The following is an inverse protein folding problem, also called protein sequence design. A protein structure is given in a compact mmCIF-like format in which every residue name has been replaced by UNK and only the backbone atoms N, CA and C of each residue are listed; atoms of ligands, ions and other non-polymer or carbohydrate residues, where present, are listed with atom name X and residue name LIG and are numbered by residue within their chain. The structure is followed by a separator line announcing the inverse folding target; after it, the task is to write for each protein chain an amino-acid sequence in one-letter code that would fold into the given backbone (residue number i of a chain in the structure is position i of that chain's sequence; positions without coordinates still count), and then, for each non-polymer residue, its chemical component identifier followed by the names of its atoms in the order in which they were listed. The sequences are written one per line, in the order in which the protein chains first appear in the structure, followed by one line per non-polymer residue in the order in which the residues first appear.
data_IF_773678511528
#
_entry.id   IF_773678511528
#
_cell.length_a   1.000
_cell.length_b   1.000
_cell.length_c   1.000
_cell.angle_alpha   90.00
_cell.angle_beta   90.00
_cell.angle_gamma   90.00
#
_symmetry.space_group_name_H-M   'P 1'
#
loop_
_entity.id
_entity.type
_entity.pdbx_description
1 polymer ?
#
# COMPACT_ATOMS: atom_id res chain seq x y z
N UNK A 1 16.67 -12.55 -16.02
CA UNK A 1 14.86 -12.54 -15.16
C UNK A 1 14.63 -11.16 -14.57
N UNK A 2 14.24 -10.22 -14.81
CA UNK A 2 13.99 -8.92 -14.60
C UNK A 2 12.23 -9.20 -13.23
N UNK A 3 12.61 -8.55 -12.36
CA UNK A 3 11.56 -9.09 -11.45
C UNK A 3 10.47 -7.23 -11.78
N UNK A 4 9.60 -7.13 -12.62
CA UNK A 4 8.36 -6.11 -12.40
C UNK A 4 8.19 -5.75 -11.24
N UNK A 5 8.56 -4.74 -10.44
CA UNK A 5 8.07 -3.65 -9.08
C UNK A 5 7.14 -3.47 -9.23
N UNK A 6 5.75 -3.92 -9.50
CA UNK A 6 4.54 -3.45 -9.22
C UNK A 6 4.15 -2.25 -7.90
N UNK A 7 4.27 -1.19 -8.52
CA UNK A 7 3.87 -0.68 -7.42
C UNK A 7 3.27 -0.57 -6.27
N UNK A 8 3.43 -0.85 -5.17
CA UNK A 8 2.56 -1.12 -4.03
C UNK A 8 2.04 -0.28 -3.33
N UNK A 9 0.44 -0.43 -3.28
CA UNK A 9 -0.45 0.52 -2.72
C UNK A 9 -0.14 0.44 -1.73
N UNK A 10 0.68 1.38 -1.04
CA UNK A 10 1.05 1.33 0.53
C UNK A 10 -0.58 1.53 1.31
N UNK A 11 -0.71 0.57 2.23
CA UNK A 11 -2.05 0.93 2.56
C UNK A 11 -1.39 1.66 4.19
N UNK A 12 -1.99 2.80 4.91
CA UNK A 12 -1.81 3.37 5.62
C UNK A 12 -1.71 2.81 6.88
N UNK A 13 -0.40 3.00 7.52
CA UNK A 13 0.08 1.86 8.98
C UNK A 13 1.57 1.02 8.36
N UNK A 14 1.57 1.00 7.35
CA UNK A 14 2.79 -0.54 6.83
C UNK A 14 4.15 0.73 6.91
N UNK A 15 4.16 1.70 8.22
CA UNK A 15 5.82 1.59 8.10
C UNK A 15 5.57 0.85 9.86
N UNK A 16 6.85 0.16 10.12
CA UNK A 16 7.27 -0.29 11.17
C UNK A 16 7.39 0.00 12.32
N UNK A 17 6.44 1.23 13.04
CA UNK A 17 6.33 2.19 13.92
C UNK A 17 6.35 1.10 14.78
N UNK A 18 7.56 1.22 15.54
CA UNK A 18 8.37 0.86 16.99
C UNK A 18 7.34 -0.07 18.18
N UNK A 19 5.95 0.28 18.20
CA UNK A 19 4.96 -0.06 18.93
C UNK A 19 3.84 -1.22 18.48
N UNK A 20 4.00 -1.40 17.10
CA UNK A 20 2.97 -2.87 16.83
C UNK A 20 2.79 -3.91 17.70
N UNK A 21 3.33 -4.17 18.77
CA UNK A 21 3.29 -5.17 19.52
C UNK A 21 3.76 -5.04 20.71
N UNK A 22 4.52 -3.88 20.97
CA UNK A 22 5.02 -3.82 22.32
C UNK A 22 5.01 -3.17 23.75
N UNK A 23 3.44 -3.04 23.57
CA UNK A 23 2.82 -2.73 24.67
C UNK A 23 1.58 -3.75 24.99
N UNK A 24 1.96 -5.02 25.03
CA UNK A 24 1.79 -6.02 25.92
C UNK A 24 0.06 -6.50 26.31
N UNK A 25 -0.38 -6.69 25.94
CA UNK A 25 -1.50 -8.06 26.10
C UNK A 25 -1.00 -8.72 27.30
N UNK A 26 -0.89 -8.37 28.29
CA UNK A 26 -0.53 -9.23 29.71
C UNK A 26 -1.52 -10.87 29.97
N UNK A 27 -1.37 -11.50 28.79
CA UNK A 27 -1.39 -12.45 28.97
C UNK A 27 -0.59 -13.26 28.44
N UNK A 28 -0.43 -14.67 29.68
CA UNK A 28 0.85 -14.92 28.40
C UNK A 28 0.60 -16.13 27.54
N UNK A 29 1.39 -15.66 26.70
CA UNK A 29 1.20 -16.95 25.83
C UNK A 29 2.14 -18.15 25.56
N UNK A 30 1.11 -19.21 24.82
CA UNK A 30 1.70 -20.18 24.87
C UNK A 30 3.13 -19.92 24.31
N UNK A 31 4.53 -20.75 24.59
CA UNK A 31 5.70 -20.58 24.34
C UNK A 31 5.71 -21.06 22.42
N UNK A 32 5.15 -21.35 21.69
CA UNK A 32 5.14 -21.41 20.44
C UNK A 32 4.52 -20.18 19.70
N UNK A 33 3.46 -19.36 20.41
CA UNK A 33 2.94 -18.17 20.18
C UNK A 33 3.78 -17.09 20.82
N UNK A 34 4.79 -17.10 21.71
CA UNK A 34 5.21 -15.87 22.03
C UNK A 34 6.14 -15.81 21.30
N UNK A 35 7.25 -16.85 20.49
CA UNK A 35 8.31 -16.82 19.18
C UNK A 35 7.64 -16.55 17.95
N UNK A 36 6.81 -16.77 18.02
CA UNK A 36 6.09 -15.90 16.49
C UNK A 36 5.79 -14.46 16.77
N UNK A 37 5.43 -14.16 17.85
CA UNK A 37 5.18 -12.25 18.48
C UNK A 37 6.64 -11.69 18.49
N UNK A 38 7.79 -12.47 19.05
CA UNK A 38 8.77 -11.97 19.04
C UNK A 38 9.09 -11.37 17.62
N UNK A 39 9.77 -12.78 16.28
CA UNK A 39 9.59 -12.73 15.18
C UNK A 39 8.69 -11.32 14.89
N UNK A 40 7.49 -11.44 14.86
CA UNK A 40 6.49 -10.05 14.15
C UNK A 40 7.30 -8.76 14.67
N UNK A 41 7.47 -8.51 16.54
CA UNK A 41 8.13 -7.84 17.07
C UNK A 41 9.48 -6.97 15.65
N UNK A 42 10.27 -8.09 15.77
CA UNK A 42 11.15 -7.56 14.74
C UNK A 42 10.75 -7.14 13.35
N UNK A 43 9.75 -7.37 12.90
CA UNK A 43 9.92 -7.20 11.32
C UNK A 43 9.94 -8.77 10.58
N UNK A 44 10.32 -9.77 10.86
CA UNK A 44 10.74 -11.29 10.73
C UNK A 44 9.21 -11.66 9.56
N UNK A 45 8.25 -11.01 9.21
CA UNK A 45 7.11 -11.66 8.97
C UNK A 45 6.91 -13.08 8.44
N UNK A 46 7.71 -13.20 7.47
CA UNK A 46 8.05 -15.03 6.86
C UNK A 46 7.70 -16.21 7.86
N UNK A 47 8.96 -15.60 9.05
CA UNK A 47 9.53 -16.62 9.92
C UNK A 47 8.08 -16.39 10.87
N UNK A 48 7.35 -15.31 11.07
CA UNK A 48 6.78 -15.17 12.67
C UNK A 48 5.09 -15.89 11.77
N UNK A 49 5.22 -15.71 10.42
CA UNK A 49 4.03 -16.54 9.54
C UNK A 49 4.05 -17.96 10.18
N UNK A 50 5.23 -18.58 9.46
CA UNK A 50 5.53 -19.89 9.72
C UNK A 50 5.33 -20.30 11.57
N UNK A 51 5.89 -19.69 12.16
CA UNK A 51 5.59 -19.95 13.60
C UNK A 51 3.82 -19.82 14.23
N UNK A 52 3.35 -18.87 13.84
CA UNK A 52 2.26 -18.74 14.01
C UNK A 52 1.51 -20.07 13.62
N UNK A 53 1.51 -20.26 12.53
CA UNK A 53 0.80 -21.69 11.42
C UNK A 53 1.35 -22.95 12.29
N UNK A 54 2.47 -22.95 12.57
CA UNK A 54 2.80 -24.18 13.71
C UNK A 54 2.13 -23.98 14.96
N UNK A 55 2.19 -23.46 15.94
CA UNK A 55 1.50 -23.01 17.04
C UNK A 55 -0.56 -23.29 16.84
N UNK A 56 -0.67 -22.75 15.68
CA UNK A 56 -1.83 -23.35 15.07
C UNK A 56 -2.44 -24.49 15.13
N UNK A 57 -1.18 -25.13 14.53
CA UNK A 57 -1.29 -26.81 14.35
C UNK A 57 -1.37 -27.83 15.32
N UNK A 58 -0.40 -27.32 16.54
CA UNK A 58 -0.41 -27.63 18.06
C UNK A 58 -1.25 -27.68 18.75
N UNK A 59 -2.19 -26.24 18.90
CA UNK A 59 -3.52 -25.75 19.46
C UNK A 59 -4.60 -26.27 19.01
N UNK A 60 -5.45 -27.17 18.82
CA UNK A 60 -6.64 -27.27 18.00
C UNK A 60 -7.96 -26.71 18.82
N UNK A 61 -7.92 -25.83 19.33
CA UNK A 61 -9.07 -25.13 19.71
C UNK A 61 -8.56 -24.25 21.05
N UNK A 62 -8.35 -22.81 20.69
CA UNK A 62 -9.30 -22.16 21.73
C UNK A 62 -8.65 -20.20 21.85
N UNK A 63 -8.67 -19.47 22.34
CA UNK A 63 -8.35 -18.18 22.40
C UNK A 63 -6.93 -18.23 21.84
N UNK A 64 -5.92 -19.10 22.46
CA UNK A 64 -4.52 -19.11 21.58
C UNK A 64 -4.59 -19.30 19.87
N UNK A 65 -5.61 -20.50 19.60
CA UNK A 65 -5.28 -20.64 18.30
C UNK A 65 -5.52 -19.85 17.34
N UNK A 66 -6.85 -18.50 17.89
CA UNK A 66 -7.53 -17.36 17.10
C UNK A 66 -6.21 -16.16 17.02
N UNK A 67 -5.26 -16.28 18.43
CA UNK A 67 -4.18 -15.13 18.23
C UNK A 67 -2.85 -15.58 17.10
N UNK A 68 -2.69 -17.08 17.35
CA UNK A 68 -1.99 -17.62 16.41
C UNK A 68 -2.69 -17.34 14.47
N UNK A 69 -3.96 -17.48 14.15
CA UNK A 69 -4.39 -17.56 13.02
C UNK A 69 -4.88 -15.74 13.01
N UNK A 70 -4.72 -14.78 13.89
CA UNK A 70 -4.59 -13.41 13.28
C UNK A 70 -3.03 -12.88 12.87
N UNK A 71 -2.07 -13.73 13.78
CA UNK A 71 -0.78 -13.18 13.72
C UNK A 71 -0.18 -13.41 12.13
N UNK A 72 -0.38 -14.67 12.22
CA UNK A 72 -0.50 -15.97 10.71
C UNK A 72 -1.34 -14.49 9.44
N UNK A 73 -2.53 -14.00 9.45
CA UNK A 73 -3.28 -13.25 8.36
C UNK A 73 -2.38 -11.87 8.09
N UNK A 74 -2.43 -11.29 9.40
CA UNK A 74 -1.38 -9.68 9.79
C UNK A 74 -0.07 -10.29 8.82
N UNK A 75 0.73 -10.90 9.56
CA UNK A 75 1.93 -11.36 8.96
C UNK A 75 1.62 -11.60 7.24
N UNK A 76 0.82 -12.52 7.19
CA UNK A 76 0.92 -12.54 5.58
C UNK A 76 0.17 -10.95 4.61
N UNK A 77 -0.58 -10.05 4.85
CA UNK A 77 -1.05 -9.00 4.64
C UNK A 77 0.41 -8.34 4.73
N UNK A 78 1.06 -8.45 5.51
CA UNK A 78 2.19 -6.78 5.51
C UNK A 78 3.61 -7.93 4.37
N UNK A 79 3.74 -9.32 3.84
CA UNK A 79 4.16 -9.74 2.68
C UNK A 79 3.38 -9.06 1.52
N UNK A 80 4.13 -9.22 0.35
CA UNK A 80 3.73 -8.90 -0.97
C UNK A 80 2.94 -9.81 -1.73
N UNK A 81 2.53 -11.66 -0.95
CA UNK A 81 2.16 -12.71 -1.17
C UNK A 81 1.20 -13.48 -0.21
N UNK A 82 -0.16 -13.02 -0.78
CA UNK A 82 -1.47 -13.83 -0.44
C UNK A 82 -2.18 -12.86 0.28
N UNK A 83 -2.41 -11.23 0.22
CA UNK A 83 -3.22 -10.25 1.09
C UNK A 83 -4.72 -10.94 0.60
N UNK A 84 -5.03 -11.02 -0.39
CA UNK A 84 -6.63 -11.30 -0.17
C UNK A 84 -7.33 -12.84 0.53
N UNK A 85 -6.61 -13.51 0.11
CA UNK A 85 -6.36 -14.47 1.52
C UNK A 85 -6.20 -14.44 2.94
N UNK A 86 -5.31 -13.23 3.55
CA UNK A 86 -5.27 -13.01 4.74
C UNK A 86 -6.40 -11.88 4.81
N UNK A 87 -6.97 -11.12 4.26
CA UNK A 87 -7.39 -10.02 3.97
C UNK A 87 -9.11 -11.02 4.44
N UNK A 88 -9.40 -12.08 3.69
CA UNK A 88 -10.69 -12.80 4.33
C UNK A 88 -10.27 -13.45 4.93
N UNK A 89 -9.35 -14.15 5.42
CA UNK A 89 -9.09 -14.55 6.95
C UNK A 89 -8.96 -13.69 8.11
N UNK A 90 -9.00 -12.41 8.05
CA UNK A 90 -9.71 -11.38 9.30
C UNK A 90 -10.59 -11.10 9.32
N UNK A 91 -11.57 -10.90 8.05
CA UNK A 91 -12.82 -11.00 7.90
C UNK A 91 -13.92 -12.53 8.13
N UNK A 92 -13.15 -13.13 8.25
CA UNK A 92 -13.53 -14.79 9.50
C UNK A 92 -13.65 -14.56 10.86
N UNK A 93 -12.22 -14.35 11.14
CA UNK A 93 -11.65 -13.70 12.87
C UNK A 93 -12.70 -13.01 13.01
N UNK A 94 -12.89 -11.67 12.60
CA UNK A 94 -14.02 -10.83 13.66
C UNK A 94 -15.39 -10.57 13.93
N UNK A 95 -15.66 -11.62 12.36
CA UNK A 95 -17.00 -11.97 12.86
C UNK A 95 -17.20 -13.25 13.83
N UNK A 96 -16.31 -14.18 13.65
CA UNK A 96 -16.63 -15.31 14.97
C UNK A 96 -16.74 -15.02 16.40
N UNK A 97 -18.08 -15.32 16.71
CA UNK A 97 -18.33 -14.87 17.93
C UNK A 97 -17.52 -15.66 18.83
N UNK A 98 -17.02 -17.15 18.52
CA UNK A 98 -16.11 -17.52 19.58
C UNK A 98 -15.00 -17.53 19.95
N UNK A 99 -14.52 -16.38 18.95
CA UNK A 99 -13.28 -15.68 19.12
C UNK A 99 -12.93 -14.85 20.05
N UNK A 100 -12.02 -14.29 21.31
CA UNK A 100 -12.18 -13.52 22.12
C UNK A 100 -11.68 -12.18 21.31
N UNK A 101 -12.59 -10.71 22.50
CA UNK A 101 -12.58 -9.39 21.72
C UNK A 101 -11.55 -9.30 21.13
N UNK A 102 -10.97 -8.47 21.70
CA UNK A 102 -9.88 -8.27 21.68
C UNK A 102 -8.96 -8.77 20.31
N UNK A 103 -8.85 -9.67 20.27
CA UNK A 103 -8.66 -10.29 18.68
C UNK A 103 -9.41 -10.45 18.30
N UNK A 104 -11.12 -10.07 17.98
CA UNK A 104 -11.50 -9.79 17.13
C UNK A 104 -11.36 -7.87 16.89
N UNK A 105 -11.22 -7.38 17.59
CA UNK A 105 -11.18 -6.26 17.39
C UNK A 105 -9.51 -5.86 16.58
N UNK A 106 -9.19 -6.65 16.62
CA UNK A 106 -7.41 -6.07 15.83
C UNK A 106 -7.82 -6.76 14.68
N UNK A 107 -8.42 -8.23 14.69
CA UNK A 107 -8.89 -8.15 13.60
C UNK A 107 -9.77 -7.29 12.17
N UNK A 108 -10.76 -7.02 13.21
CA UNK A 108 -11.41 -5.71 12.25
C UNK A 108 -10.68 -4.64 12.40
N UNK A 109 -9.79 -4.06 12.75
CA UNK A 109 -8.69 -3.37 12.62
C UNK A 109 -7.85 -3.72 11.13
N UNK A 110 -7.35 -4.37 11.04
CA UNK A 110 -6.66 -5.23 10.04
C UNK A 110 -7.00 -5.16 9.05
N UNK A 111 -8.29 -5.85 9.03
CA UNK A 111 -9.45 -5.47 7.95
C UNK A 111 -9.91 -4.78 7.55
N UNK A 112 -10.06 -3.78 7.93
CA UNK A 112 -10.64 -2.55 7.81
C UNK A 112 -9.53 -1.54 7.06
N UNK A 113 -8.09 -1.50 7.44
CA UNK A 113 -7.11 -1.53 6.88
C UNK A 113 -6.87 -1.43 5.35
N UNK A 114 -6.97 -2.79 4.94
CA UNK A 114 -6.61 -3.60 3.92
C UNK A 114 -7.99 -3.17 2.70
N UNK A 115 -9.28 -3.57 3.53
CA UNK A 115 -10.25 -3.45 2.85
C UNK A 115 -10.36 -1.85 2.07
N UNK A 116 -10.30 -0.48 3.23
CA UNK A 116 -9.94 0.95 2.54
C UNK A 116 -8.72 0.70 2.02
N UNK A 117 -8.01 0.14 1.57
CA UNK A 117 -6.41 0.58 0.61
C UNK A 117 -6.96 -0.07 -0.65
N UNK A 118 -7.87 -0.94 -0.90
CA UNK A 118 -8.32 -1.73 -1.80
C UNK A 118 -9.83 -1.11 -2.69
N UNK A 119 -10.38 0.22 -1.38
CA UNK A 119 -11.71 0.77 -1.35
C UNK A 119 -13.27 -0.02 -1.95
N UNK A 120 -12.66 -0.99 -0.38
CA UNK A 120 -13.76 -2.07 -0.18
C UNK A 120 -14.58 -1.53 0.53
N UNK A 121 -15.76 -1.57 0.58
CA UNK A 121 -16.82 -1.09 1.34
C UNK A 121 -17.58 -1.50 2.87
N UNK A 122 -16.51 -2.65 3.55
CA UNK A 122 -16.69 -3.03 5.15
C UNK A 122 -16.03 -2.13 5.64
N UNK A 123 -15.21 -1.24 5.55
CA UNK A 123 -13.77 -0.87 6.34
C UNK A 123 -14.44 -0.17 7.06
N UNK A 124 -15.50 0.74 6.99
CA UNK A 124 -16.39 1.32 7.57
C UNK A 124 -16.50 0.69 9.24
N UNK A 125 -17.28 -0.38 8.72
CA UNK A 125 -18.34 -0.90 9.97
C UNK A 125 -16.71 -1.98 10.64
N UNK A 126 -15.70 -2.60 10.04
CA UNK A 126 -14.76 -3.21 10.71
C UNK A 126 -14.02 -1.87 11.60
N UNK A 127 -13.65 -0.62 11.29
CA UNK A 127 -12.68 0.29 11.72
C UNK A 127 -13.95 0.49 13.11
N UNK A 128 -15.19 0.61 12.94
CA UNK A 128 -16.45 1.46 14.07
C UNK A 128 -16.40 -0.17 15.19
N UNK A 129 -16.20 -1.29 14.55
CA UNK A 129 -16.26 -2.22 15.71
C UNK A 129 -14.99 -2.05 16.66
N UNK A 130 -14.09 -2.34 15.89
CA UNK A 130 -12.31 -2.07 16.85
C UNK A 130 -12.58 -0.97 17.69
N UNK A 131 -13.10 0.41 17.12
CA UNK A 131 -13.30 1.93 17.64
C UNK A 131 -14.41 1.74 19.23
N UNK A 132 -15.73 0.78 18.68
CA UNK A 132 -16.16 0.69 19.96
C UNK A 132 -16.05 -0.01 21.01
N UNK A 133 -15.15 -1.20 20.59
CA UNK A 133 -15.45 -2.69 21.63
C UNK A 133 -14.32 -2.80 22.34
N UNK A 134 -13.23 -2.62 21.93
CA UNK A 134 -11.74 -2.78 22.15
C UNK A 134 -11.64 -2.14 23.56
N UNK A 135 -11.09 -2.98 24.45
CA UNK A 135 -10.65 -2.45 25.68
C UNK A 135 -9.37 -1.64 26.02
N UNK A 136 -8.44 -1.98 24.95
CA UNK A 136 -6.85 -1.99 24.47
C UNK A 136 -6.95 -0.35 24.55
N UNK A 137 -6.37 0.55 25.08
CA UNK A 137 -6.31 2.16 24.99
C UNK A 137 -5.07 2.32 23.13
N UNK A 138 -4.50 1.54 23.12
CA UNK A 138 -3.41 1.35 21.85
C UNK A 138 -4.28 1.00 20.48
N UNK A 139 -4.96 0.22 20.87
CA UNK A 139 -5.64 -0.27 19.55
C UNK A 139 -7.19 0.88 19.18
N UNK A 140 -7.66 1.23 21.01
CA UNK A 140 -8.80 2.38 20.15
C UNK A 140 -8.33 3.53 19.84
N UNK A 141 -7.44 3.83 19.99
CA UNK A 141 -6.50 5.23 19.52
C UNK A 141 -6.52 5.05 17.72
N UNK A 142 -5.77 3.89 17.56
CA UNK A 142 -5.89 3.54 16.17
C UNK A 142 -7.07 3.24 14.88
N UNK A 143 -7.82 3.01 16.01
CA UNK A 143 -9.00 2.66 15.22
C UNK A 143 -9.45 4.07 14.86
N UNK A 144 -10.01 4.24 16.10
CA UNK A 144 -10.29 6.43 16.36
C UNK A 144 -9.27 6.89 14.93
N UNK A 145 -8.56 6.93 15.08
CA UNK A 145 -7.95 7.83 14.33
C UNK A 145 -8.28 7.38 12.64
N UNK A 146 -7.91 5.82 12.37
CA UNK A 146 -8.16 5.24 11.45
C UNK A 146 -9.29 5.43 10.41
N UNK A 147 -10.45 5.16 11.35
CA UNK A 147 -11.89 5.53 11.38
C UNK A 147 -11.96 7.42 10.70
N UNK A 148 -11.53 8.07 11.46
CA UNK A 148 -11.63 9.50 11.39
C UNK A 148 -11.28 9.77 9.95
N UNK A 149 -9.63 9.55 9.52
CA UNK A 149 -9.09 9.94 8.43
C UNK A 149 -10.42 9.03 7.12
N UNK A 150 -10.85 7.80 7.28
CA UNK A 150 -12.34 7.05 6.77
C UNK A 150 -12.95 8.27 6.49
N UNK A 151 -14.01 8.24 7.48
CA UNK A 151 -15.15 9.39 7.26
C UNK A 151 -14.75 10.80 6.35
N UNK A 152 -13.60 10.85 7.02
CA UNK A 152 -12.95 12.49 6.40
C UNK A 152 -12.62 12.52 4.97
N UNK A 153 -12.64 11.42 4.21
CA UNK A 153 -12.26 11.27 2.87
C UNK A 153 -13.62 11.55 2.31
N UNK A 154 -14.73 10.94 2.92
CA UNK A 154 -15.84 10.50 2.59
C UNK A 154 -17.54 11.51 3.26
N UNK A 155 -17.41 12.30 2.40
CA UNK A 155 -18.68 13.66 3.06
C UNK A 155 -20.16 12.64 3.02
N UNK A 156 -20.40 11.64 2.21
CA UNK A 156 -21.71 11.01 2.72
C UNK A 156 -21.64 10.13 3.87
N UNK A 157 -20.77 9.12 3.59
CA UNK A 157 -20.44 8.17 4.85
C UNK A 157 -20.46 8.69 6.00
N UNK A 158 -19.76 10.46 6.47
CA UNK A 158 -19.34 11.23 7.62
C UNK A 158 -21.19 11.73 7.74
N UNK A 159 -21.84 11.70 7.03
CA UNK A 159 -23.36 12.26 7.42
C UNK A 159 -24.43 10.88 7.58
N UNK A 160 -23.87 9.61 7.48
CA UNK A 160 -24.61 8.33 7.58
C UNK A 160 -24.12 8.19 9.40
N UNK A 161 -23.14 8.04 9.49
CA UNK A 161 -22.61 7.78 10.97
C UNK A 161 -22.55 9.27 11.28
N UNK A 162 -22.77 10.07 11.55
CA UNK A 162 -23.51 11.31 12.57
C UNK A 162 -22.58 11.20 13.74
N UNK A 163 -23.42 10.24 14.19
CA UNK A 163 -23.10 9.90 16.11
C UNK A 163 -21.30 9.65 16.03
N UNK A 164 -21.30 8.50 15.23
CA UNK A 164 -19.46 8.48 15.36
C UNK A 164 -18.57 9.81 15.07
N UNK A 165 -18.86 9.91 13.86
CA UNK A 165 -18.42 11.21 13.69
C UNK A 165 -18.05 12.34 14.79
N UNK A 166 -19.19 12.88 15.81
CA UNK A 166 -19.25 13.37 16.65
C UNK A 166 -18.71 12.73 18.13
N UNK A 167 -18.48 11.54 17.76
CA UNK A 167 -17.60 10.76 18.91
C UNK A 167 -16.25 11.20 18.42
N UNK A 168 -15.47 10.61 17.60
CA UNK A 168 -14.35 10.58 16.84
C UNK A 168 -13.88 12.26 17.13
N UNK A 169 -14.90 12.82 16.82
CA UNK A 169 -14.59 15.03 17.56
C UNK A 169 -13.88 15.00 18.57
N UNK A 170 -14.82 14.64 19.93
CA UNK A 170 -14.09 14.44 20.96
C UNK A 170 -13.54 13.50 21.53
N UNK A 171 -12.85 12.68 20.68
CA UNK A 171 -11.25 11.96 21.42
C UNK A 171 -10.83 12.43 20.45
N UNK A 172 -10.73 13.09 19.34
CA UNK A 172 -9.74 13.86 18.52
C UNK A 172 -8.15 14.55 19.06
N UNK A 173 -8.18 14.98 20.33
CA UNK A 173 -7.79 16.01 20.49
C UNK A 173 -6.76 14.86 22.04
N UNK A 174 -7.01 14.13 21.89
CA UNK A 174 -6.72 13.04 23.14
C UNK A 174 -5.69 11.87 22.13
N UNK A 175 -5.59 11.90 21.52
CA UNK A 175 -4.96 10.75 20.60
C UNK A 175 -3.13 11.51 20.75
N UNK A 176 -2.17 10.33 20.61
CA UNK A 176 -0.84 10.72 20.38
C UNK A 176 -0.45 11.45 19.38
N UNK A 177 0.51 11.83 19.18
CA UNK A 177 1.25 12.24 17.42
C UNK A 177 1.40 11.41 17.20
N UNK A 178 2.03 10.08 17.60
CA UNK A 178 2.55 8.79 16.65
C UNK A 178 1.25 8.41 16.23
N UNK A 179 -0.16 8.28 16.54
CA UNK A 179 -1.18 7.24 16.23
C UNK A 179 -1.06 8.58 15.20
N UNK A 180 -1.53 9.63 15.28
CA UNK A 180 -1.69 10.78 14.27
C UNK A 180 -1.05 10.51 12.78
N UNK A 181 0.39 10.45 13.16
CA UNK A 181 1.55 9.89 12.00
C UNK A 181 1.31 9.04 11.23
N UNK A 182 1.06 7.94 12.04
CA UNK A 182 0.72 6.25 11.63
C UNK A 182 -0.69 6.16 10.83
N UNK A 183 -1.40 6.97 10.98
CA UNK A 183 -3.07 6.85 10.55
C UNK A 183 -3.95 7.70 9.69
N UNK A 184 -2.11 8.77 9.59
CA UNK A 184 -2.65 10.21 8.24
C UNK A 184 -2.19 9.23 7.11
N UNK A 185 -3.31 9.41 6.45
CA UNK A 185 -3.27 9.08 4.70
C UNK A 185 -2.07 9.27 4.20
N UNK A 186 -0.83 8.66 3.74
CA UNK A 186 0.03 9.31 2.84
C UNK A 186 -0.84 9.54 1.67
N UNK A 187 -0.61 10.62 0.98
CA UNK A 187 -1.12 11.17 -0.16
C UNK A 187 0.20 10.46 -0.92
N UNK A 188 -0.77 9.58 -2.10
CA UNK A 188 -0.06 8.76 -3.39
C UNK A 188 1.11 10.02 -4.10
N UNK A 189 2.06 10.84 -3.73
CA UNK A 189 2.82 11.70 -4.37
C UNK A 189 2.16 11.76 -6.00
N UNK A 190 1.28 13.02 -5.51
CA UNK A 190 0.83 13.42 -6.72
C UNK A 190 2.08 13.64 -8.47
N UNK A 191 1.99 13.92 -9.21
CA UNK A 191 2.42 14.57 -9.96
C UNK A 191 2.66 15.85 -9.40
N UNK A 192 4.44 15.58 -9.36
CA UNK A 192 4.97 17.21 -8.93
C UNK A 192 4.62 18.14 -9.40
N UNK A 193 4.12 19.19 -9.09
CA UNK A 193 4.56 20.50 -9.33
C UNK A 193 5.54 20.94 -10.64
N UNK A 194 6.34 20.31 -10.68
CA UNK A 194 7.87 20.61 -11.63
C UNK A 194 7.40 19.82 -12.92
N UNK A 195 6.44 18.65 -12.34
CA UNK A 195 6.21 18.41 -13.71
C UNK A 195 4.25 18.96 -14.62
N UNK A 196 4.33 19.71 -14.12
CA UNK A 196 2.82 19.60 -14.57
C UNK A 196 3.23 20.78 -16.58
N UNK A 197 4.09 21.46 -16.30
CA UNK A 197 4.74 21.84 -17.36
C UNK A 197 4.90 20.95 -18.83
N UNK A 198 5.49 19.65 -18.72
CA UNK A 198 5.75 18.59 -19.12
C UNK A 198 4.17 17.61 -19.02
N UNK A 199 3.25 17.66 -18.40
CA UNK A 199 2.24 17.47 -18.85
C UNK A 199 1.19 17.54 -19.61
N UNK A 200 1.09 19.02 -19.77
CA UNK A 200 0.54 20.04 -20.60
C UNK A 200 1.16 19.95 -21.85
N UNK A 201 2.43 19.97 -21.94
CA UNK A 201 3.21 19.72 -23.57
C UNK A 201 2.91 18.21 -24.43
N UNK A 202 2.27 17.76 -23.34
CA UNK A 202 2.38 15.73 -23.70
C UNK A 202 1.15 15.79 -24.50
N UNK A 203 0.01 16.53 -23.58
CA UNK A 203 -1.21 16.19 -23.53
C UNK A 203 -1.47 17.48 -25.05
N UNK A 204 -1.03 18.59 -24.53
CA UNK A 204 -1.06 19.03 -26.64
C UNK A 204 -0.70 18.59 -27.43
N UNK A 205 0.59 17.93 -27.98
CA UNK A 205 1.01 17.17 -28.51
C UNK A 205 0.17 16.10 -28.72
N UNK A 206 -0.50 15.42 -27.91
CA UNK A 206 -1.23 14.25 -28.25
C UNK A 206 -2.56 14.59 -28.85
N UNK A 207 -3.19 15.74 -28.64
CA UNK A 207 -4.36 16.24 -28.68
C UNK A 207 -4.18 16.81 -29.89
N UNK A 208 -3.87 18.07 -30.38
CA UNK A 208 -3.48 18.75 -31.89
C UNK A 208 -2.44 18.29 -32.92
N UNK A 209 -1.16 17.38 -32.38
CA UNK A 209 -0.12 17.13 -33.17
C UNK A 209 -0.01 15.55 -33.74
N UNK A 210 -0.53 14.92 -32.42
CA UNK A 210 -0.52 13.25 -32.65
C UNK A 210 -1.17 12.89 -33.91
N UNK A 211 -2.54 13.46 -34.25
CA UNK A 211 -3.65 12.71 -35.54
C UNK A 211 -2.38 12.88 -36.31
N UNK A 212 -1.86 14.07 -36.38
CA UNK A 212 -1.24 14.52 -37.88
C UNK A 212 -0.42 13.58 -38.41
N UNK A 213 0.68 13.55 -37.29
CA UNK A 213 1.83 12.78 -37.90
C UNK A 213 1.66 11.05 -37.65
N UNK A 214 0.91 10.42 -36.68
CA UNK A 214 0.54 9.31 -36.65
C UNK A 214 1.86 8.84 -35.28
N UNK A 215 1.78 7.44 -35.13
CA UNK A 215 2.34 6.55 -33.98
C UNK A 215 3.81 6.07 -34.91
N UNK A 216 4.44 7.02 -34.87
CA UNK A 216 6.15 6.13 -36.08
C UNK A 216 7.26 6.23 -34.81
N UNK A 217 7.11 6.56 -33.91
CA UNK A 217 8.30 5.54 -32.73
C UNK A 217 8.61 4.33 -32.71
N UNK A 218 9.77 3.75 -33.06
CA UNK A 218 9.94 2.28 -32.87
C UNK A 218 10.91 2.16 -31.88
N UNK A 219 10.81 3.25 -30.54
CA UNK A 219 11.14 2.84 -29.29
C UNK A 219 9.95 2.82 -28.37
N UNK A 220 10.15 1.81 -27.45
CA UNK A 220 9.24 1.38 -26.13
C UNK A 220 9.79 2.45 -24.76
N UNK A 221 9.11 2.54 -24.14
CA UNK A 221 7.97 3.25 -24.09
C UNK A 221 8.22 4.46 -25.50
N UNK A 222 6.87 4.91 -26.21
CA UNK A 222 6.66 6.21 -27.42
C UNK A 222 7.52 7.25 -26.33
N UNK A 223 7.75 8.49 -27.42
CA UNK A 223 8.22 9.68 -26.97
C UNK A 223 7.62 10.74 -26.04
N UNK A 224 6.06 10.70 -25.95
CA UNK A 224 5.68 11.32 -25.51
C UNK A 224 5.24 10.88 -24.24
N UNK A 225 5.17 9.29 -23.90
CA UNK A 225 4.79 8.61 -23.04
C UNK A 225 6.57 8.32 -22.06
N UNK A 226 7.64 8.47 -22.61
CA UNK A 226 8.52 8.71 -22.34
C UNK A 226 8.94 10.11 -21.70
N UNK A 227 8.67 11.10 -22.39
CA UNK A 227 8.86 12.81 -21.56
C UNK A 227 7.65 12.77 -20.63
N UNK A 228 6.73 12.06 -20.33
CA UNK A 228 5.88 11.90 -18.88
C UNK A 228 6.33 11.75 -17.80
N UNK A 229 7.16 10.23 -18.50
CA UNK A 229 7.77 9.82 -17.39
C UNK A 229 9.17 10.13 -16.79
N UNK A 230 9.64 11.12 -17.72
CA UNK A 230 10.98 11.78 -17.06
C UNK A 230 10.36 13.01 -16.59
N UNK A 231 9.29 13.98 -17.31
CA UNK A 231 8.56 15.20 -16.05
C UNK A 231 8.31 14.70 -14.97
N UNK A 232 7.76 13.72 -14.67
CA UNK A 232 7.22 13.05 -13.25
C UNK A 232 8.32 13.00 -12.50
N UNK A 233 9.12 12.49 -12.68
CA UNK A 233 10.68 11.87 -11.98
C UNK A 233 11.23 12.92 -12.26
N UNK A 234 11.89 14.00 -12.90
CA UNK A 234 12.87 14.76 -12.86
C UNK A 234 12.12 16.26 -12.80
N UNK A 235 10.89 16.76 -13.32
CA UNK A 235 10.72 18.03 -13.54
C UNK A 235 10.77 18.49 -14.58
N UNK A 236 11.57 19.79 -14.91
CA UNK A 236 12.38 20.29 -15.93
C UNK A 236 12.97 20.08 -16.91
N UNK A 237 13.81 18.85 -16.08
CA UNK A 237 14.98 18.05 -16.68
C UNK A 237 14.88 16.98 -17.54
N UNK A 238 13.84 16.85 -17.24
CA UNK A 238 13.10 15.67 -18.32
C UNK A 238 13.04 15.90 -19.63
N UNK A 239 12.99 17.36 -19.89
CA UNK A 239 13.26 18.27 -21.27
C UNK A 239 15.01 17.35 -21.81
N UNK A 240 15.91 17.83 -21.02
CA UNK A 240 17.49 17.34 -21.04
C UNK A 240 17.19 15.82 -21.63
N UNK A 241 16.48 14.93 -20.33
CA UNK A 241 16.57 13.49 -20.60
C UNK A 241 15.99 12.90 -21.38
N UNK A 242 15.09 13.70 -22.26
CA UNK A 242 14.56 13.14 -23.85
C UNK A 242 15.21 13.87 -25.21
N UNK A 243 15.65 14.83 -24.28
CA UNK A 243 16.78 15.29 -25.72
C UNK A 243 17.93 14.40 -25.93
N UNK A 244 18.41 13.99 -24.84
CA UNK A 244 19.48 12.51 -24.51
C UNK A 244 18.97 11.84 -25.55
N UNK A 245 17.83 11.12 -24.97
CA UNK A 245 17.23 9.61 -25.67
C UNK A 245 16.92 10.04 -27.20
N UNK A 246 16.18 11.10 -27.87
CA UNK A 246 16.62 11.63 -29.31
C UNK A 246 17.65 11.75 -29.95
N UNK A 247 18.81 11.94 -29.32
CA UNK A 247 20.31 11.78 -30.14
C UNK A 247 20.49 10.34 -30.20
N UNK A 248 20.33 9.25 -29.28
CA UNK A 248 20.51 8.17 -29.06
C UNK A 248 19.99 7.41 -29.44
N UNK A 249 18.19 7.80 -29.85
CA UNK A 249 17.28 6.76 -30.58
C UNK A 249 18.00 6.04 -31.99
N UNK A 250 18.76 6.69 -33.02
CA UNK A 250 18.82 6.07 -34.27
C UNK A 250 20.29 4.76 -34.33
N UNK A 251 21.05 5.14 -33.03
CA UNK A 251 21.84 3.99 -32.73
C UNK A 251 21.20 2.49 -32.02
N UNK A 252 20.19 2.92 -31.20
CA UNK A 252 19.61 1.93 -30.51
C UNK A 252 18.77 0.96 -31.67
N UNK A 253 18.13 2.04 -32.57
CA UNK A 253 17.25 1.17 -33.94
C UNK A 253 18.01 0.82 -34.42
N UNK A 254 19.27 0.98 -35.02
CA UNK A 254 20.07 0.25 -35.77
C UNK A 254 20.83 -0.88 -35.34
N UNK A 255 21.28 -0.55 -34.03
CA UNK A 255 21.68 -1.92 -33.29
C UNK A 255 20.53 -3.23 -33.20
N UNK A 256 19.26 -3.00 -32.68
CA UNK A 256 18.34 -3.67 -32.54
C UNK A 256 18.28 -4.11 -31.38
N UNK A 257 18.51 -3.39 -30.08
CA UNK A 257 18.83 -3.81 -28.98
C UNK A 257 17.51 -3.83 -28.19
N UNK A 258 17.40 -5.05 -27.30
CA UNK A 258 16.08 -5.14 -26.99
C UNK A 258 14.93 -5.50 -27.66
N UNK A 259 14.27 -5.82 -28.39
CA UNK A 259 13.66 -6.10 -29.28
C UNK A 259 12.11 -6.44 -28.25
N UNK A 260 10.87 -5.92 -28.36
CA UNK A 260 10.03 -6.18 -27.45
C UNK A 260 8.72 -6.52 -29.00
N UNK A 261 8.07 -7.29 -28.93
CA UNK A 261 6.92 -8.20 -29.78
C UNK A 261 5.74 -7.29 -29.52
N UNK A 262 5.02 -6.52 -30.50
CA UNK A 262 3.78 -5.45 -30.22
C UNK A 262 2.72 -6.83 -30.39
N UNK A 263 1.50 -6.27 -29.69
CA UNK A 263 0.20 -7.04 -30.14
C UNK A 263 -0.22 -6.51 -31.19
N UNK A 264 -0.04 -5.79 -32.43
CA UNK A 264 -0.30 -5.12 -33.43
C UNK A 264 0.73 -6.30 -34.85
N UNK A 265 1.92 -6.96 -34.02
CA UNK A 265 2.61 -7.42 -34.99
C UNK A 265 3.97 -6.90 -35.07
N UNK A 266 3.95 -5.87 -34.90
CA UNK A 266 5.76 -4.50 -35.08
C UNK A 266 6.19 -5.17 -33.54
N UNK A 267 7.58 -4.79 -34.16
CA UNK A 267 8.90 -4.77 -33.44
C UNK A 267 9.00 -3.65 -32.78
N UNK A 268 9.40 -2.79 -31.71
CA UNK A 268 10.15 -2.12 -30.72
C UNK A 268 10.98 -2.33 -30.19
N UNK A 269 11.79 -1.40 -29.72
CA UNK A 269 13.15 -1.69 -29.09
C UNK A 269 13.37 -0.64 -27.56
N UNK A 270 13.20 -1.47 -26.58
CA UNK A 270 13.41 -1.07 -25.33
C UNK A 270 14.67 -0.16 -24.87
N UNK A 271 13.85 1.24 -24.88
CA UNK A 271 14.88 1.84 -23.94
C UNK A 271 14.16 2.94 -23.01
N UNK A 272 13.94 2.05 -21.64
CA UNK A 272 13.51 2.80 -20.63
C UNK A 272 14.52 4.02 -19.71
N UNK A 273 13.41 4.81 -18.97
CA UNK A 273 14.09 6.11 -18.35
C UNK A 273 15.33 5.49 -17.23
N UNK A 274 15.04 4.19 -17.20
CA UNK A 274 16.04 3.88 -16.40
C UNK A 274 17.66 3.89 -16.79
N UNK A 275 17.56 3.59 -18.22
CA UNK A 275 18.97 3.61 -18.99
C UNK A 275 19.56 5.04 -18.88
N UNK A 276 19.00 5.95 -18.43
CA UNK A 276 19.20 7.67 -19.18
C UNK A 276 19.34 8.39 -17.76
N UNK A 277 18.85 7.73 -16.52
CA UNK A 277 19.04 8.57 -15.62
C UNK A 277 19.80 7.74 -13.88
N UNK A 278 20.29 7.05 -14.68
CA UNK A 278 21.29 6.27 -13.39
C UNK A 278 21.99 6.95 -13.16
N UNK A 279 22.87 7.71 -13.98
CA UNK A 279 23.92 8.82 -13.39
C UNK A 279 23.57 10.28 -12.02
N UNK A 280 22.01 10.02 -12.11
CA UNK A 280 21.81 11.37 -10.93
C UNK A 280 21.83 10.88 -9.92
N UNK A 281 21.79 9.91 -9.89
CA UNK A 281 21.98 8.89 -8.04
C UNK A 281 20.64 9.06 -7.43
N UNK A 282 20.04 7.61 -6.87
CA UNK A 282 18.59 7.89 -6.23
C UNK A 282 18.34 8.83 -5.71
N UNK A 283 17.51 10.19 -5.85
CA UNK A 283 16.68 10.84 -5.29
C UNK A 283 15.57 10.24 -5.24
N UNK A 284 15.22 9.17 -4.42
CA UNK A 284 14.31 8.65 -2.93
C UNK A 284 12.86 9.17 -4.52
#
# INVERSE_FOLDING_TARGET
MSALRTAASMIPGLVPGIFFFALALPVAWGAGLELASDLFGEGQWSAARTESLRAQSEEAAGPEASKARLLAAVSALRMERGGEGAKQELAALWREESTDLETRCMAAYEFGLADWAVGGNDAAAALEFAYLQTRAPPLFWRAGCSLYFYLKADKRLRRQEAAIWQSLQSCRDAWPLEVWRECRPRKKAGPSAASLPGRWLVQFYRAQIGPAIGSRCDLLPSCSEYFLQASRAHGLLGVSIVADRFVREPSVVSARENPVPMPDGRIRYADPLSGHDSWMGNTK
#
